data_IF_448020175552
#
_entry.id   IF_448020175552
#
_cell.length_a   1.000
_cell.length_b   1.000
_cell.length_c   1.000
_cell.angle_alpha   90.00
_cell.angle_beta   90.00
_cell.angle_gamma   90.00
#
_symmetry.space_group_name_H-M   'P 1'
#
loop_
_entity.id
_entity.type
_entity.pdbx_description
1 polymer ?
#
# COMPACT_ATOMS: atom_id res chain seq x y z
N UNK A 1 15.25 19.97 -7.91
CA UNK A 1 15.23 19.11 -7.85
C UNK A 1 14.33 18.48 -7.02
N UNK A 2 14.04 16.78 -7.29
CA UNK A 2 12.91 16.26 -6.74
C UNK A 2 13.04 16.35 -5.10
N UNK A 3 14.52 15.71 -4.80
CA UNK A 3 14.87 15.70 -2.70
C UNK A 3 14.28 16.78 -2.23
N UNK A 4 14.54 17.96 -3.06
CA UNK A 4 14.04 19.26 -2.17
C UNK A 4 12.99 19.59 -2.09
N UNK A 5 12.27 19.66 -3.00
CA UNK A 5 11.27 19.68 -3.04
C UNK A 5 10.07 18.98 -2.02
N UNK A 6 10.69 17.85 -2.02
CA UNK A 6 10.50 16.31 -1.53
C UNK A 6 10.62 17.25 0.26
N UNK A 7 11.80 17.65 0.69
CA UNK A 7 12.06 18.07 1.49
C UNK A 7 11.03 19.13 2.57
N UNK A 8 11.17 19.98 1.18
CA UNK A 8 10.20 21.02 1.98
C UNK A 8 8.72 20.77 2.18
N UNK A 9 8.39 20.05 1.28
CA UNK A 9 6.98 19.63 1.74
C UNK A 9 6.62 18.53 3.07
N UNK A 10 7.77 17.91 2.91
CA UNK A 10 7.93 17.42 4.59
C UNK A 10 7.70 17.94 5.67
N UNK A 11 8.66 19.01 5.31
CA UNK A 11 8.92 19.75 6.41
C UNK A 11 7.87 20.65 6.59
N UNK A 12 6.97 20.94 5.61
CA UNK A 12 5.55 22.01 6.05
C UNK A 12 4.29 20.94 6.26
N UNK A 13 4.44 19.73 6.27
CA UNK A 13 3.80 18.46 7.40
C UNK A 13 4.17 18.65 8.36
N UNK A 14 5.55 18.45 8.87
CA UNK A 14 5.78 17.60 10.36
C UNK A 14 7.46 18.36 10.30
N UNK A 15 7.66 19.91 10.76
CA UNK A 15 9.15 20.32 10.84
C UNK A 15 10.16 19.38 11.86
N UNK A 16 9.45 18.63 12.62
CA UNK A 16 10.39 18.12 13.82
C UNK A 16 10.42 16.40 13.22
N UNK A 17 9.87 16.01 12.33
CA UNK A 17 10.64 14.76 11.46
C UNK A 17 10.88 14.65 9.96
N UNK A 18 11.40 16.46 9.64
CA UNK A 18 11.34 16.92 8.01
C UNK A 18 13.54 16.48 8.20
N UNK A 19 13.90 15.94 7.28
CA UNK A 19 15.00 15.62 6.74
C UNK A 19 16.26 16.91 6.99
N UNK A 20 17.46 16.96 7.64
CA UNK A 20 18.18 17.82 7.48
C UNK A 20 19.30 18.07 5.69
N UNK A 21 20.05 19.08 6.19
CA UNK A 21 20.96 19.26 5.03
C UNK A 21 22.03 18.09 5.43
N UNK A 22 22.24 17.50 4.57
CA UNK A 22 23.22 16.33 4.58
C UNK A 22 22.42 14.85 4.62
N UNK A 23 21.08 14.82 4.80
CA UNK A 23 20.33 13.51 5.00
C UNK A 23 20.10 13.20 4.07
N UNK A 24 20.03 11.54 3.47
CA UNK A 24 19.88 11.05 2.50
C UNK A 24 18.18 10.52 2.55
N UNK A 25 17.66 11.25 1.54
CA UNK A 25 16.08 11.43 1.52
C UNK A 25 15.13 10.34 0.98
N UNK A 26 15.16 9.03 1.26
CA UNK A 26 14.17 8.28 0.75
C UNK A 26 12.81 8.56 0.23
N UNK A 27 12.76 7.93 -1.56
CA UNK A 27 11.59 8.55 -1.96
C UNK A 27 10.94 7.47 -3.00
N UNK A 28 9.29 7.33 -3.24
CA UNK A 28 8.52 6.81 -4.02
C UNK A 28 7.80 7.74 -5.05
N UNK A 29 7.80 7.08 -6.52
CA UNK A 29 7.09 7.80 -7.68
C UNK A 29 5.79 7.49 -7.45
N UNK A 30 5.03 8.22 -7.53
CA UNK A 30 3.31 7.92 -7.09
C UNK A 30 2.42 8.72 -8.46
N UNK A 31 1.88 7.63 -8.73
CA UNK A 31 0.63 8.01 -9.96
C UNK A 31 0.58 9.27 -9.48
N UNK A 32 0.81 10.46 -10.73
CA UNK A 32 0.24 11.47 -10.82
C UNK A 32 -0.29 12.01 -12.21
N UNK A 33 -0.64 13.20 -12.12
CA UNK A 33 -1.28 13.81 -13.40
C UNK A 33 -0.48 13.51 -14.85
N UNK A 34 -0.76 13.21 -15.86
CA UNK A 34 0.07 12.70 -16.96
C UNK A 34 1.05 13.58 -17.26
N UNK A 35 1.36 14.88 -17.46
CA UNK A 35 2.02 16.01 -17.48
C UNK A 35 2.88 16.39 -16.33
N UNK A 36 2.34 15.67 -14.82
CA UNK A 36 3.08 16.10 -13.67
C UNK A 36 4.69 15.98 -13.86
N UNK A 37 5.23 16.81 -13.27
CA UNK A 37 7.00 17.10 -13.17
C UNK A 37 7.51 16.19 -12.46
N UNK A 38 8.59 15.45 -12.56
CA UNK A 38 9.27 14.29 -11.52
C UNK A 38 9.13 14.83 -9.96
N UNK A 39 9.38 15.94 -9.83
CA UNK A 39 9.35 16.38 -8.37
C UNK A 39 8.04 16.18 -7.93
N UNK A 40 7.12 16.25 -8.69
CA UNK A 40 5.57 16.40 -8.27
C UNK A 40 4.85 14.71 -7.89
N UNK A 41 5.62 13.96 -8.70
CA UNK A 41 5.51 12.43 -8.34
C UNK A 41 6.39 11.93 -7.48
N UNK A 42 7.21 12.53 -6.67
CA UNK A 42 8.49 12.01 -5.77
C UNK A 42 7.44 12.20 -4.18
N UNK A 43 7.19 11.21 -3.49
CA UNK A 43 6.66 11.32 -2.05
C UNK A 43 7.61 10.30 -1.71
N UNK A 44 7.16 10.66 0.13
CA UNK A 44 8.02 10.48 1.28
C UNK A 44 7.02 8.34 1.36
N UNK A 45 8.01 7.76 1.52
CA UNK A 45 7.52 6.31 1.09
C UNK A 45 6.44 5.52 2.78
N UNK A 46 6.90 6.46 3.80
CA UNK A 46 6.36 6.05 5.33
C UNK A 46 5.00 6.91 4.89
N UNK A 47 4.60 8.18 4.15
CA UNK A 47 3.85 9.45 3.86
C UNK A 47 2.83 9.02 3.04
N UNK A 48 3.12 7.94 1.77
CA UNK A 48 2.69 7.45 0.83
C UNK A 48 1.80 5.66 0.97
N UNK A 49 2.58 5.15 1.91
CA UNK A 49 1.95 3.93 2.79
C UNK A 49 0.55 4.19 3.76
N UNK A 50 0.70 5.15 4.27
CA UNK A 50 -0.42 5.54 5.13
C UNK A 50 -1.28 6.69 4.80
N UNK A 51 -1.24 6.70 3.38
CA UNK A 51 -2.32 8.06 3.24
C UNK A 51 -3.05 6.61 1.78
N UNK A 52 -2.77 5.56 1.53
CA UNK A 52 -2.75 4.73 0.26
C UNK A 52 -2.56 5.42 -1.08
N UNK A 53 -1.13 6.32 -0.98
CA UNK A 53 -1.12 7.13 -2.14
C UNK A 53 -0.84 5.95 -3.29
N UNK A 54 -1.11 5.51 -4.44
CA UNK A 54 -1.66 4.83 -5.84
C UNK A 54 0.58 5.09 -6.44
N UNK A 55 1.14 3.41 -6.20
CA UNK A 55 2.74 3.84 -6.88
C UNK A 55 2.45 3.68 -8.19
N UNK A 56 3.49 4.44 -8.79
CA UNK A 56 3.88 4.11 -9.96
C UNK A 56 3.78 2.77 -10.35
N UNK A 57 3.66 1.73 -10.45
CA UNK A 57 4.51 0.55 -11.00
C UNK A 57 4.71 0.56 -12.08
N UNK A 58 4.08 1.27 -12.84
CA UNK A 58 4.98 1.46 -14.64
C UNK A 58 6.32 1.90 -14.67
N UNK A 59 6.18 2.63 -13.80
CA UNK A 59 7.47 3.62 -13.82
C UNK A 59 8.70 3.30 -13.37
N UNK A 60 8.80 2.47 -12.26
CA UNK A 60 9.33 1.26 -11.60
C UNK A 60 9.70 0.11 -12.96
N UNK A 61 8.90 -0.77 -13.40
CA UNK A 61 8.48 -1.98 -13.99
C UNK A 61 9.51 -1.36 -15.15
N UNK A 62 9.35 0.21 -16.00
CA UNK A 62 9.69 0.33 -17.39
C UNK A 62 11.40 0.69 -17.22
N UNK A 63 11.77 1.52 -16.12
CA UNK A 63 12.91 2.08 -15.66
C UNK A 63 13.64 0.65 -15.20
N UNK A 64 13.34 0.72 -14.18
CA UNK A 64 14.19 -0.25 -12.99
C UNK A 64 14.13 -2.08 -13.33
N UNK A 65 13.07 -2.18 -13.88
CA UNK A 65 12.77 -4.11 -13.49
C UNK A 65 13.05 -4.59 -14.95
N UNK A 66 12.94 -3.60 -16.53
CA UNK A 66 12.84 -4.46 -17.57
C UNK A 66 14.12 -4.84 -18.17
N UNK A 67 15.07 -3.73 -18.13
CA UNK A 67 16.35 -4.43 -18.58
C UNK A 67 17.08 -4.87 -17.33
N UNK A 68 17.26 -5.35 -16.43
CA UNK A 68 17.75 -5.96 -15.79
C UNK A 68 17.23 -7.91 -15.66
N UNK A 69 15.81 -7.95 -16.12
CA UNK A 69 15.62 -8.94 -16.05
C UNK A 69 15.76 -9.28 -17.49
N UNK A 70 15.14 -8.42 -18.69
CA UNK A 70 15.93 -9.10 -19.84
C UNK A 70 17.58 -9.29 -20.05
N UNK A 71 18.20 -8.84 -19.66
CA UNK A 71 19.68 -9.32 -19.46
C UNK A 71 19.60 -10.58 -18.99
N UNK A 72 19.10 -11.05 -18.23
CA UNK A 72 19.64 -12.45 -17.42
C UNK A 72 18.45 -13.80 -17.93
N UNK A 73 17.08 -13.03 -18.34
CA UNK A 73 16.50 -14.24 -19.16
C UNK A 73 16.38 -14.26 -20.71
N UNK A 74 16.70 -13.53 -21.41
CA UNK A 74 16.74 -13.32 -23.08
C UNK A 74 17.60 -14.35 -23.49
N UNK A 75 18.78 -15.05 -22.71
CA UNK A 75 19.65 -16.36 -23.32
C UNK A 75 18.52 -17.42 -22.99
N UNK A 76 17.72 -17.54 -21.91
CA UNK A 76 17.55 -18.75 -21.99
C UNK A 76 15.69 -18.61 -22.28
N UNK A 77 15.19 -18.38 -22.59
CA UNK A 77 13.86 -17.78 -22.68
C UNK A 77 13.61 -17.10 -23.63
N UNK A 78 13.21 -17.36 -25.46
CA UNK A 78 12.31 -16.86 -26.06
C UNK A 78 11.49 -16.04 -26.03
N UNK A 79 11.74 -14.64 -26.36
CA UNK A 79 10.82 -13.42 -26.28
C UNK A 79 10.69 -13.31 -25.12
N UNK A 80 12.03 -13.68 -23.71
CA UNK A 80 11.70 -12.94 -22.63
C UNK A 80 10.82 -11.69 -22.15
N UNK A 81 11.08 -10.55 -23.08
CA UNK A 81 10.23 -9.50 -22.70
C UNK A 81 8.30 -9.74 -23.21
N UNK A 82 8.35 -10.40 -23.79
CA UNK A 82 6.80 -10.85 -23.87
C UNK A 82 6.07 -11.67 -22.72
N UNK A 83 6.97 -13.09 -22.87
CA UNK A 83 6.81 -13.83 -21.43
C UNK A 83 6.77 -13.03 -20.16
N UNK A 84 7.62 -12.56 -19.82
CA UNK A 84 8.03 -11.83 -18.49
C UNK A 84 6.59 -10.64 -17.94
N UNK A 85 6.52 -9.53 -19.17
CA UNK A 85 6.54 -8.39 -18.79
C UNK A 85 4.63 -8.26 -19.34
N UNK A 86 4.60 -9.22 -20.40
CA UNK A 86 3.11 -9.48 -20.74
C UNK A 86 2.37 -10.78 -20.79
N UNK A 87 1.17 -11.08 -20.40
CA UNK A 87 0.76 -12.11 -19.72
C UNK A 87 -0.58 -12.39 -19.00
N UNK A 88 -1.01 -13.34 -18.86
CA UNK A 88 -1.82 -13.53 -18.19
C UNK A 88 -1.81 -13.67 -16.37
N UNK A 89 -0.22 -13.93 -16.43
CA UNK A 89 0.06 -13.77 -14.60
C UNK A 89 0.47 -12.34 -14.40
N UNK A 90 0.40 -11.39 -15.14
CA UNK A 90 0.49 -9.76 -14.94
C UNK A 90 -1.07 -8.98 -14.87
N UNK A 91 -1.32 -9.88 -13.17
CA UNK A 91 -2.80 -8.87 -12.39
C UNK A 91 -2.75 -7.12 -12.52
N UNK A 92 -3.64 -6.78 -13.46
CA UNK A 92 -3.89 -5.50 -13.22
C UNK A 92 -4.25 -5.40 -12.13
N UNK A 93 -3.78 -4.53 -10.62
CA UNK A 93 -4.89 -4.08 -9.72
C UNK A 93 -5.21 -2.74 -10.28
N UNK A 94 -6.66 -2.42 -10.29
CA UNK A 94 -7.20 -1.26 -10.32
C UNK A 94 -6.60 -0.46 -9.20
N UNK A 95 -5.34 0.41 -8.89
CA UNK A 95 -5.36 1.07 -7.81
C UNK A 95 -6.33 2.28 -7.75
N UNK A 96 -7.02 2.65 -7.13
CA UNK A 96 -8.38 3.80 -6.73
C UNK A 96 -6.96 5.17 -7.13
N UNK A 97 -7.33 5.79 -8.17
CA UNK A 97 -6.85 7.27 -8.39
C UNK A 97 -7.03 7.79 -7.75
N UNK A 98 -5.66 8.54 -7.15
CA UNK A 98 -5.61 9.85 -6.12
C UNK A 98 -6.46 10.75 -6.38
N UNK A 99 -7.77 11.11 -5.97
CA UNK A 99 -8.80 12.25 -5.96
C UNK A 99 -7.92 13.21 -5.77
N UNK A 100 -7.47 14.34 -6.57
CA UNK A 100 -7.22 15.74 -6.33
C UNK A 100 -8.10 16.00 -5.19
N UNK A 101 -6.98 16.48 -4.48
CA UNK A 101 -7.44 17.35 -2.83
C UNK A 101 -8.89 17.58 -3.01
N UNK A 102 -9.66 16.82 -2.19
CA UNK A 102 -11.22 17.08 -1.74
C UNK A 102 -11.59 18.73 -1.82
N UNK A 103 -11.37 19.66 -2.88
CA UNK A 103 -11.97 20.56 -2.58
C UNK A 103 -13.02 20.76 -3.82
N UNK A 104 -14.26 21.66 -3.18
CA UNK A 104 -15.57 21.34 -3.69
C UNK A 104 -16.55 20.39 -3.57
N UNK A 105 -17.50 19.76 -4.29
CA UNK A 105 -18.80 18.98 -4.04
C UNK A 105 -18.85 17.87 -3.39
N UNK A 106 -16.96 17.38 -3.86
CA UNK A 106 -16.96 16.14 -3.00
C UNK A 106 -16.81 16.23 -1.55
N UNK A 107 -16.51 17.47 -0.47
CA UNK A 107 -16.59 17.36 0.48
C UNK A 107 -17.87 17.41 0.90
N UNK A 108 -19.02 16.86 0.70
CA UNK A 108 -20.04 16.81 1.14
C UNK A 108 -21.08 15.48 0.52
N UNK A 109 -20.10 14.73 -0.02
CA UNK A 109 -20.30 13.44 -0.67
C UNK A 109 -20.38 12.46 0.96
N UNK A 110 -21.16 11.73 1.11
CA UNK A 110 -20.91 10.65 2.31
C UNK A 110 -20.47 9.76 1.67
N UNK A 111 -19.47 9.33 2.09
CA UNK A 111 -18.32 8.18 1.83
C UNK A 111 -19.50 6.97 2.47
N UNK A 112 -20.18 6.25 1.81
CA UNK A 112 -20.83 5.07 2.05
C UNK A 112 -19.86 3.84 2.05
N UNK A 113 -20.43 2.66 3.79
CA UNK A 113 -19.14 1.74 3.60
C UNK A 113 -19.55 0.89 2.33
N UNK A 114 -18.14 0.44 2.35
CA UNK A 114 -18.00 -0.44 0.96
C UNK A 114 -18.03 -2.25 1.67
N UNK A 115 -18.96 -2.61 0.70
CA UNK A 115 -19.18 -4.21 1.11
C UNK A 115 -18.24 -4.76 1.61
N UNK A 116 -17.92 -5.84 2.43
CA UNK A 116 -16.14 -6.64 2.66
C UNK A 116 -16.26 -7.74 0.93
N UNK A 117 -17.23 -8.16 0.61
CA UNK A 117 -17.48 -9.34 -0.49
C UNK A 117 -17.14 -8.98 -1.53
N UNK A 118 -17.86 -8.03 -1.92
CA UNK A 118 -17.88 -7.31 -3.72
C UNK A 118 -17.47 -5.59 -3.92
N UNK A 119 -17.35 -5.32 -2.85
CA UNK A 119 -16.54 -4.12 -2.44
C UNK A 119 -17.27 -3.12 -3.12
N UNK A 120 -19.13 -3.06 -3.75
CA UNK A 120 -20.05 -2.12 -3.74
C UNK A 120 -20.44 -1.74 -2.61
N UNK A 121 -21.16 -0.34 -3.04
CA UNK A 121 -21.13 0.40 -1.75
C UNK A 121 -22.78 -0.13 -1.20
N UNK A 122 -22.84 0.11 0.51
CA UNK A 122 -23.60 -0.71 0.86
C UNK A 122 -25.17 0.30 0.76
N UNK A 123 -25.92 0.25 0.68
CA UNK A 123 -26.97 0.76 0.43
C UNK A 123 -27.83 1.48 1.98
N UNK A 124 -27.96 0.02 2.17
CA UNK A 124 -29.28 -0.18 3.68
C UNK A 124 -27.72 -0.44 4.59
N UNK A 125 -27.56 0.43 5.45
CA UNK A 125 -26.70 0.01 6.91
C UNK A 125 -27.60 -0.72 8.33
N UNK A 126 -28.75 -0.80 7.39
CA UNK A 126 -29.41 -1.56 8.80
C UNK A 126 -30.05 -3.13 8.41
N UNK A 127 -29.46 -3.66 7.36
CA UNK A 127 -29.57 -5.15 7.18
C UNK A 127 -27.95 -5.63 7.62
N UNK A 128 -27.15 -4.89 6.91
CA UNK A 128 -25.81 -5.35 7.64
C UNK A 128 -24.60 -3.94 7.45
N UNK A 129 -23.70 -3.81 8.33
CA UNK A 129 -22.63 -2.93 8.16
C UNK A 129 -21.31 -3.90 7.59
N UNK A 130 -21.39 -5.34 7.06
CA UNK A 130 -20.39 -5.62 6.28
C UNK A 130 -20.55 -5.96 4.72
N UNK A 131 -21.58 -6.28 4.78
CA UNK A 131 -22.23 -6.85 3.36
C UNK A 131 -23.55 -5.98 3.11
N UNK A 132 -23.32 -5.82 1.53
CA UNK A 132 -24.59 -5.80 0.65
C UNK A 132 -25.80 -7.14 0.35
N UNK A 133 -26.69 -6.69 -0.03
CA UNK A 133 -28.13 -7.31 -0.04
C UNK A 133 -27.79 -8.71 -0.81
N UNK A 134 -27.00 -8.59 -1.84
CA UNK A 134 -26.75 -9.88 -3.19
C UNK A 134 -25.59 -10.97 -2.17
N UNK A 135 -24.13 -10.22 -1.23
CA UNK A 135 -23.54 -11.13 -0.52
C UNK A 135 -23.82 -11.36 0.94
N UNK A 136 -25.18 -10.83 1.28
CA UNK A 136 -25.49 -10.80 2.64
C UNK A 136 -26.20 -12.94 2.56
N UNK A 137 -26.06 -13.94 1.39
CA UNK A 137 -26.98 -14.64 1.42
C UNK A 137 -25.64 -15.77 1.77
N UNK A 138 -24.39 -15.51 1.44
CA UNK A 138 -23.04 -15.81 1.82
C UNK A 138 -21.77 -15.67 2.41
N UNK A 139 -22.88 -14.76 3.47
CA UNK A 139 -22.11 -14.61 4.67
C UNK A 139 -20.99 -15.34 5.48
N UNK A 140 -20.87 -15.96 5.78
CA UNK A 140 -19.93 -17.16 6.21
C UNK A 140 -19.14 -17.56 5.67
N UNK A 141 -19.26 -17.43 4.39
CA UNK A 141 -18.40 -17.76 3.07
C UNK A 141 -17.16 -16.48 3.69
N UNK A 142 -17.96 -15.53 3.25
CA UNK A 142 -16.99 -13.94 3.91
C UNK A 142 -16.90 -13.30 4.65
N UNK A 143 -17.26 -14.01 5.67
CA UNK A 143 -16.64 -14.25 7.41
C UNK A 143 -15.34 -14.93 7.13
N UNK A 144 -15.71 -16.23 6.91
CA UNK A 144 -14.14 -17.10 6.54
C UNK A 144 -13.24 -16.25 6.18
N UNK A 145 -13.26 -15.90 4.71
CA UNK A 145 -12.14 -15.27 3.46
C UNK A 145 -11.50 -14.29 4.85
N UNK A 146 -12.35 -13.57 5.61
CA UNK A 146 -11.96 -12.24 6.10
C UNK A 146 -11.03 -12.61 7.03
N UNK A 147 -11.74 -13.60 8.02
CA UNK A 147 -10.78 -14.50 9.25
C UNK A 147 -9.42 -14.56 8.46
N UNK A 148 -9.82 -15.66 7.82
CA UNK A 148 -8.56 -16.53 7.14
C UNK A 148 -7.34 -15.23 7.00
N UNK A 149 -7.86 -14.07 5.52
CA UNK A 149 -6.63 -13.00 5.70
C UNK A 149 -6.14 -12.13 6.60
N UNK A 150 -7.04 -12.05 7.77
CA UNK A 150 -6.39 -11.52 9.19
C UNK A 150 -5.41 -12.22 9.84
N UNK A 151 -5.60 -13.54 9.96
CA UNK A 151 -4.66 -14.65 10.57
C UNK A 151 -3.65 -14.58 9.38
N UNK A 152 -3.73 -14.56 8.15
CA UNK A 152 -2.43 -14.33 7.45
C UNK A 152 -1.39 -13.21 7.58
N UNK A 153 -1.99 -12.21 7.97
CA UNK A 153 -1.73 -11.18 8.20
C UNK A 153 -0.71 -10.89 9.31
N UNK A 154 -1.48 -11.50 10.60
CA UNK A 154 -1.12 -12.27 11.97
C UNK A 154 0.44 -12.68 11.93
N UNK A 155 0.24 -13.43 11.35
CA UNK A 155 1.38 -14.64 10.94
C UNK A 155 2.29 -14.03 10.10
N UNK A 156 2.24 -12.86 9.23
CA UNK A 156 2.86 -12.34 8.20
C UNK A 156 4.16 -11.04 9.50
N UNK A 157 3.03 -10.50 9.96
CA UNK A 157 3.28 -9.55 10.88
C UNK A 157 4.36 -10.19 12.44
N UNK A 158 4.04 -10.89 12.54
CA UNK A 158 4.58 -11.83 13.67
C UNK A 158 6.07 -11.84 13.28
N UNK A 159 6.48 -13.05 11.99
CA UNK A 159 7.82 -13.18 10.99
C UNK A 159 8.11 -11.75 11.07
N UNK A 160 7.68 -10.55 10.35
CA UNK A 160 8.48 -9.64 10.20
C UNK A 160 8.90 -9.21 11.40
N UNK A 161 8.07 -9.32 12.58
CA UNK A 161 8.53 -8.33 14.08
C UNK A 161 9.35 -9.10 14.65
N UNK A 162 9.55 -10.59 14.68
CA UNK A 162 10.97 -11.33 15.43
C UNK A 162 12.13 -11.03 14.34
N UNK A 163 11.84 -11.32 13.06
CA UNK A 163 13.11 -10.61 12.46
C UNK A 163 13.41 -9.18 12.84
N UNK A 164 12.77 -8.12 13.09
CA UNK A 164 13.27 -6.87 13.96
C UNK A 164 13.54 -6.87 14.99
N UNK A 165 13.07 -8.12 16.02
CA UNK A 165 13.72 -7.93 16.95
C UNK A 165 15.19 -8.60 17.71
N UNK A 166 15.12 -9.58 16.59
CA UNK A 166 16.58 -10.21 16.34
C UNK A 166 17.77 -9.52 15.78
N UNK A 167 17.41 -8.41 14.73
CA UNK A 167 17.80 -7.57 13.93
C UNK A 167 18.52 -6.28 15.27
N UNK A 168 18.06 -6.01 16.26
CA UNK A 168 18.08 -5.27 17.25
C UNK A 168 19.07 -6.00 18.58
N UNK A 169 19.02 -7.26 17.74
CA UNK A 169 19.14 -8.05 19.34
C UNK A 169 18.50 -8.48 20.97
N UNK A 170 17.34 -8.34 20.62
CA UNK A 170 16.22 -8.33 21.83
C UNK A 170 15.33 -8.83 21.15
N UNK A 171 14.91 -9.83 21.78
CA UNK A 171 13.28 -10.45 21.88
C UNK A 171 12.18 -10.75 22.59
N UNK A 172 12.87 -9.45 23.69
CA UNK A 172 11.65 -8.99 24.46
C UNK A 172 11.67 -8.11 25.00
N UNK A 173 11.96 -6.73 23.73
CA UNK A 173 11.82 -5.47 23.15
C UNK A 173 10.77 -5.33 22.57
N UNK A 174 10.22 -3.93 22.47
CA UNK A 174 9.61 -3.49 21.37
C UNK A 174 10.63 -2.82 20.40
N UNK A 175 9.87 -3.38 18.83
CA UNK A 175 10.99 -3.04 18.08
C UNK A 175 10.82 -1.20 17.59
N UNK A 176 11.79 -0.75 18.23
CA UNK A 176 12.26 0.83 17.89
C UNK A 176 12.87 0.83 16.73
N UNK A 177 13.05 0.53 15.95
CA UNK A 177 13.76 0.92 14.50
C UNK A 177 12.76 1.25 13.71
N UNK A 178 13.63 2.35 13.09
CA UNK A 178 13.15 3.40 12.26
C UNK A 178 13.67 3.64 11.01
N UNK A 179 14.68 2.51 10.78
CA UNK A 179 15.60 2.36 9.30
C UNK A 179 15.30 2.57 8.15
N UNK A 180 15.03 3.74 7.43
CA UNK A 180 14.60 4.06 6.11
C UNK A 180 15.47 3.25 5.04
N UNK A 181 16.25 2.75 5.22
CA UNK A 181 17.29 1.81 4.12
C UNK A 181 17.04 0.59 4.09
N UNK A 182 15.98 -0.37 5.51
CA UNK A 182 15.40 -0.99 5.55
C UNK A 182 14.48 -1.84 4.60
N UNK A 183 14.07 -2.73 3.52
CA UNK A 183 12.93 -3.46 3.10
C UNK A 183 12.09 -4.25 4.42
N UNK A 184 12.84 -4.76 4.94
CA UNK A 184 11.97 -5.28 6.12
C UNK A 184 11.16 -4.41 6.98
N UNK A 185 11.46 -2.91 7.55
CA UNK A 185 10.71 -2.28 8.31
C UNK A 185 9.80 -1.66 7.38
N UNK A 186 9.94 -1.23 5.87
CA UNK A 186 8.99 -1.20 4.68
C UNK A 186 7.66 -2.07 5.09
N UNK A 187 8.05 -3.46 4.62
CA UNK A 187 7.28 -4.51 5.09
C UNK A 187 6.74 -4.22 6.07
N UNK A 188 6.86 -4.36 7.17
CA UNK A 188 6.33 -4.37 8.87
C UNK A 188 5.13 -3.24 8.71
N UNK A 189 5.45 -2.41 8.18
CA UNK A 189 4.88 -0.92 8.52
C UNK A 189 3.63 -1.35 7.24
N UNK A 190 3.68 -1.79 6.07
CA UNK A 190 3.16 -2.27 5.59
C UNK A 190 1.50 -2.94 5.98
N UNK A 191 2.46 -4.22 6.82
CA UNK A 191 1.51 -5.63 6.97
C UNK A 191 0.72 -4.98 8.10
N UNK A 192 1.29 -4.07 9.29
CA UNK A 192 1.06 -3.31 10.39
C UNK A 192 0.03 -3.19 9.75
N UNK A 193 -0.34 -1.93 8.80
CA UNK A 193 -1.60 -1.35 8.45
C UNK A 193 -2.91 -2.13 7.70
N UNK A 194 -1.87 -3.18 6.66
CA UNK A 194 -2.97 -3.70 6.43
C UNK A 194 -3.86 -5.00 7.02
N UNK A 195 -3.22 -5.47 8.33
CA UNK A 195 -3.50 -6.07 9.88
C UNK A 195 -4.56 -5.20 10.21
N UNK A 196 -4.38 -3.64 10.35
CA UNK A 196 -5.70 -2.83 11.10
C UNK A 196 -6.56 -2.39 10.26
N UNK A 197 -6.21 -2.43 9.00
CA UNK A 197 -7.46 -2.46 8.19
C UNK A 197 -8.53 -3.22 7.90
N UNK A 198 -8.16 -4.74 8.40
CA UNK A 198 -8.63 -6.07 8.29
C UNK A 198 -9.47 -6.25 9.04
N UNK A 199 -8.53 -5.80 10.47
CA UNK A 199 -9.45 -6.08 11.51
C UNK A 199 -10.42 -5.07 11.70
N UNK A 200 -10.31 -3.87 11.20
CA UNK A 200 -11.69 -2.94 11.33
C UNK A 200 -12.63 -3.73 10.35
N UNK A 201 -12.51 -4.08 9.23
CA UNK A 201 -13.19 -4.80 8.50
C UNK A 201 -14.25 -5.80 9.03
N UNK A 202 -13.26 -6.84 9.81
CA UNK A 202 -13.84 -7.75 10.25
C UNK A 202 -14.37 -7.53 11.50
N UNK A 203 -14.66 -6.52 12.01
CA UNK A 203 -15.31 -5.94 13.54
C UNK A 203 -16.45 -5.52 12.71
N UNK A 204 -16.67 -5.60 11.49
CA UNK A 204 -18.43 -5.15 10.70
C UNK A 204 -19.16 -6.31 10.72
N UNK A 205 -18.80 -7.59 10.84
CA UNK A 205 -19.35 -7.92 11.05
C UNK A 205 -19.92 -8.89 12.82
N UNK A 206 -21.30 -7.90 12.70
CA UNK A 206 -21.52 -8.02 14.15
C UNK A 206 -21.48 -9.48 14.70
N UNK A 207 -20.78 -9.66 16.09
CA UNK A 207 -21.03 -10.88 16.27
C UNK A 207 -21.16 -10.62 17.91
#
# INVERSE_FOLDING_TARGET
MAHIELAQRMRQRDPATAPVVGDRIAYVIIKAAKNAKAYEKSEDPIYALEHNLPIDTKHYLDQFLTKPLLRIFEPIVHNAASVLLHGEHTRRIAQPTPTVKAGGIMQFAKIRPSCVGCRAPIADEKLSKALCKSCLGNESQHLRSALSSVNNLEEDFNRLWTQCQRCQGSLHQDVLCTSRDCPIFYRRKKVQKDLTEATAQLKRFDW
#
